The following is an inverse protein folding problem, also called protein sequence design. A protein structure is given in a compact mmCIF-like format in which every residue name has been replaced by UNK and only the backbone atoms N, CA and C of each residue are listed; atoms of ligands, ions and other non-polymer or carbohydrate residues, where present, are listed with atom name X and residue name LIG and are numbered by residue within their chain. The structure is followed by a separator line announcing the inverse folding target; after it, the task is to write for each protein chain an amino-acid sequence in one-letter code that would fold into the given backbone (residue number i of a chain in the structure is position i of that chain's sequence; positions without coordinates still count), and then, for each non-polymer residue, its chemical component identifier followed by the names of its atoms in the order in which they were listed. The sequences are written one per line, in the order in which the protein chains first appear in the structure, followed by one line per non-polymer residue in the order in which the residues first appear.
data_IF_179889007367
#
_entry.id   IF_179889007367
#
_cell.length_a   1.000
_cell.length_b   1.000
_cell.length_c   1.000
_cell.angle_alpha   90.00
_cell.angle_beta   90.00
_cell.angle_gamma   90.00
#
_symmetry.space_group_name_H-M   'P 1'
#
loop_
_entity.id
_entity.type
_entity.pdbx_description
1 polymer ?
#
# COMPACT_ATOMS: atom_id res chain seq x y z
N UNK A 1 -1.95 1.98 11.20
CA UNK A 1 -1.66 1.80 9.75
C UNK A 1 -3.37 1.26 9.25
N UNK A 2 -3.33 1.93 8.29
CA UNK A 2 -4.95 0.71 7.60
C UNK A 2 -4.98 0.54 6.13
N UNK A 3 -5.18 -0.09 5.26
CA UNK A 3 -4.66 -0.41 3.40
C UNK A 3 -6.27 -0.24 3.46
N UNK A 4 -6.45 0.24 2.28
CA UNK A 4 -8.17 0.39 1.59
C UNK A 4 -8.47 -0.67 0.14
N UNK A 5 -9.38 -1.40 0.41
CA UNK A 5 -9.49 -2.52 -0.93
C UNK A 5 -10.62 -1.93 -1.64
N UNK A 6 -10.66 -2.11 -3.05
CA UNK A 6 -12.38 -2.21 -3.56
C UNK A 6 -11.35 -0.63 -4.20
N UNK A 7 -10.40 -0.07 -4.43
CA UNK A 7 -10.22 1.06 -5.12
C UNK A 7 -9.50 0.85 -6.41
N UNK A 8 -10.41 1.23 -7.75
CA UNK A 8 -10.05 0.30 -9.02
C UNK A 8 -8.50 1.00 -8.88
N UNK A 9 -7.59 0.36 -9.76
CA UNK A 9 -6.23 1.01 -10.16
C UNK A 9 -5.40 1.33 -8.68
N UNK A 10 -5.60 1.51 -7.62
CA UNK A 10 -4.64 2.19 -6.88
C UNK A 10 -5.39 1.55 -5.50
N UNK A 11 -4.41 1.65 -4.71
CA UNK A 11 -4.12 1.25 -3.21
C UNK A 11 -4.15 2.46 -2.71
N UNK A 12 -5.07 2.70 -1.79
CA UNK A 12 -4.86 4.16 -0.82
C UNK A 12 -3.98 3.48 0.56
N UNK A 13 -3.11 3.69 1.49
CA UNK A 13 -2.20 3.51 2.82
C UNK A 13 -2.82 4.98 3.25
N UNK A 14 -3.07 4.36 5.17
CA UNK A 14 -3.41 5.51 5.75
C UNK A 14 -2.80 5.13 7.17
N UNK A 15 -2.04 6.08 7.48
CA UNK A 15 -1.67 5.73 9.18
C UNK A 15 -2.20 6.66 9.88
N UNK A 16 -3.22 7.91 9.37
CA UNK A 16 -3.49 8.86 10.20
C UNK A 16 -4.88 9.03 11.16
N UNK A 17 -5.31 9.50 12.01
CA UNK A 17 -6.25 8.89 13.04
C UNK A 17 -7.35 10.06 12.73
N UNK A 18 -7.16 10.99 11.88
CA UNK A 18 -8.07 11.92 11.23
C UNK A 18 -9.10 11.27 10.15
N UNK A 19 -10.32 10.40 10.25
CA UNK A 19 -10.73 9.85 9.53
C UNK A 19 -11.32 10.78 7.87
N UNK A 20 -10.99 11.91 7.87
CA UNK A 20 -11.27 12.79 6.82
C UNK A 20 -10.51 13.22 6.37
N UNK A 21 -8.96 12.99 6.97
CA UNK A 21 -7.86 13.45 6.07
C UNK A 21 -7.66 13.05 4.80
N UNK A 22 -6.60 13.44 4.26
CA UNK A 22 -5.39 12.51 3.15
C UNK A 22 -5.37 11.20 3.11
N UNK A 23 -5.56 10.69 1.78
CA UNK A 23 -4.59 9.22 1.76
C UNK A 23 -3.27 9.15 1.00
N UNK A 24 -2.35 8.07 1.11
CA UNK A 24 -1.09 7.97 -0.09
C UNK A 24 -1.83 6.75 -0.40
N UNK A 25 -1.69 7.28 -2.06
CA UNK A 25 -2.71 6.63 -2.53
C UNK A 25 -1.10 6.13 -3.80
N UNK A 26 -1.43 5.06 -4.04
CA UNK A 26 -0.18 3.85 -4.60
C UNK A 26 -1.02 3.70 -5.90
N UNK A 27 -0.12 3.13 -6.97
CA UNK A 27 -0.59 2.58 -8.48
C UNK A 27 -0.69 0.67 -7.88
N UNK A 28 -1.53 0.68 -8.70
CA UNK A 28 -2.29 -1.20 -8.05
C UNK A 28 -0.67 -1.90 -8.64
N UNK A 29 -0.11 -1.37 -9.56
CA UNK A 29 1.66 -2.11 -9.95
C UNK A 29 2.06 -1.78 -9.37
N UNK A 30 2.69 -0.80 -8.93
CA UNK A 30 3.74 -0.01 -8.06
C UNK A 30 3.50 -1.04 -6.80
N UNK A 31 2.14 -0.89 -5.74
CA UNK A 31 2.11 -1.63 -4.79
C UNK A 31 3.00 -2.91 -4.58
N UNK A 32 1.90 -3.71 -5.66
CA UNK A 32 2.61 -4.97 -6.35
C UNK A 32 3.76 -5.50 -6.19
N UNK A 33 4.71 -4.67 -6.92
CA UNK A 33 6.40 -4.72 -7.20
C UNK A 33 6.65 -4.50 -5.60
N UNK A 34 6.46 -3.40 -4.36
CA UNK A 34 6.88 -2.56 -3.63
C UNK A 34 6.82 -4.01 -2.52
N UNK A 35 5.86 -4.64 -2.91
CA UNK A 35 5.41 -6.09 -1.68
C UNK A 35 6.62 -6.92 -2.35
N UNK A 36 6.35 -7.64 -3.55
CA UNK A 36 7.22 -8.26 -4.37
C UNK A 36 8.89 -8.12 -3.73
N UNK A 37 9.41 -6.87 -3.82
CA UNK A 37 10.61 -6.38 -3.22
C UNK A 37 10.52 -7.02 -2.30
N UNK A 38 9.95 -6.94 -1.10
CA UNK A 38 9.74 -7.13 0.61
C UNK A 38 10.04 -8.80 0.36
N UNK A 39 9.20 -9.02 -0.04
CA UNK A 39 8.98 -10.79 0.18
C UNK A 39 10.55 -11.18 -0.42
N UNK A 40 11.03 -10.91 -1.24
CA UNK A 40 12.51 -11.58 -1.82
C UNK A 40 13.31 -10.84 -0.95
N UNK A 41 13.71 -10.07 -0.42
CA UNK A 41 14.76 -9.46 0.76
C UNK A 41 14.76 -10.17 1.23
N UNK A 42 13.08 -10.52 2.19
CA UNK A 42 12.94 -11.48 3.22
C UNK A 42 13.19 -12.47 3.26
N UNK A 43 13.65 -13.29 1.88
CA UNK A 43 14.24 -14.28 1.81
C UNK A 43 15.72 -14.69 1.41
N UNK A 44 16.42 -13.87 1.46
CA UNK A 44 17.98 -13.18 1.73
C UNK A 44 18.70 -13.86 2.97
N UNK A 45 18.00 -14.43 3.87
CA UNK A 45 18.13 -14.30 5.28
C UNK A 45 18.45 -15.99 5.61
#
# INVERSE_FOLDING_TARGET
MEVADGCPGVVPVRDSKAPHGPALSFGAVSWTAFIGELKTDRRRI
#
